data_IF_248425703265
#
_entry.id   IF_248425703265
#
_cell.length_a   1.000
_cell.length_b   1.000
_cell.length_c   1.000
_cell.angle_alpha   90.00
_cell.angle_beta   90.00
_cell.angle_gamma   90.00
#
_symmetry.space_group_name_H-M   'P 1'
#
loop_
_entity.id
_entity.type
_entity.pdbx_description
1 polymer ?
#
# COMPACT_ATOMS: atom_id res chain seq x y z
N UNK A 1 14.15 8.70 14.19
CA UNK A 1 13.03 9.77 14.54
C UNK A 1 11.51 8.46 14.26
N UNK A 2 11.50 7.96 12.93
CA UNK A 2 10.72 7.15 12.78
C UNK A 2 10.47 5.67 13.62
N UNK A 3 11.66 5.68 14.32
CA UNK A 3 11.50 4.26 15.27
C UNK A 3 11.35 4.60 16.19
N UNK A 4 11.43 5.65 16.74
CA UNK A 4 10.92 6.48 18.28
C UNK A 4 9.66 6.56 18.49
N UNK A 5 8.80 6.96 17.34
CA UNK A 5 7.59 7.13 17.85
C UNK A 5 6.59 6.38 16.66
N UNK A 6 5.34 6.31 17.45
CA UNK A 6 3.95 5.81 16.29
C UNK A 6 3.68 6.64 15.29
N UNK A 7 3.74 6.61 13.98
CA UNK A 7 2.80 7.42 13.09
C UNK A 7 2.23 6.51 12.10
N UNK A 8 1.21 7.09 11.81
CA UNK A 8 -0.13 6.41 11.12
C UNK A 8 0.18 6.90 9.67
N UNK A 9 0.63 7.88 9.09
CA UNK A 9 1.25 7.78 7.95
C UNK A 9 2.80 8.56 7.58
N UNK A 10 3.51 8.83 6.80
CA UNK A 10 5.00 9.29 6.40
C UNK A 10 4.41 10.13 4.95
N UNK A 11 5.12 11.32 5.19
CA UNK A 11 5.09 11.44 3.81
C UNK A 11 6.75 11.74 3.34
N UNK A 12 7.38 11.80 2.40
CA UNK A 12 8.25 11.58 2.09
C UNK A 12 9.10 11.99 0.66
N UNK A 13 9.80 12.89 0.91
CA UNK A 13 10.13 13.45 -0.20
C UNK A 13 11.24 12.95 -0.74
N UNK A 14 11.47 12.76 -1.94
CA UNK A 14 12.76 11.75 -2.31
C UNK A 14 13.83 12.75 -2.45
N UNK A 15 13.41 14.18 -2.62
CA UNK A 15 14.72 14.99 -2.63
C UNK A 15 14.84 15.51 -1.35
N UNK A 16 15.80 14.47 -0.51
CA UNK A 16 16.29 15.03 0.79
C UNK A 16 17.88 15.77 0.51
N UNK A 17 17.99 16.56 1.21
CA UNK A 17 19.72 17.00 1.09
C UNK A 17 20.49 16.08 1.51
N UNK A 18 20.79 15.12 1.93
CA UNK A 18 21.51 14.38 3.04
C UNK A 18 21.29 12.55 2.69
N UNK A 19 20.41 12.50 1.89
CA UNK A 19 20.12 11.44 1.84
C UNK A 19 18.93 10.99 0.90
N UNK A 20 19.54 9.51 0.22
CA UNK A 20 18.13 9.27 -1.24
C UNK A 20 16.86 9.18 -0.49
N UNK A 21 15.76 9.77 -0.92
CA UNK A 21 13.86 9.02 -0.25
C UNK A 21 13.88 7.67 -0.34
N UNK A 22 14.44 7.14 -1.68
CA UNK A 22 14.37 5.76 -1.87
C UNK A 22 15.03 4.73 -1.05
N UNK A 23 16.23 5.12 -0.21
CA UNK A 23 16.87 4.36 0.66
C UNK A 23 16.42 4.97 1.97
N UNK A 24 15.84 6.06 2.33
CA UNK A 24 15.08 6.09 3.48
C UNK A 24 14.15 5.36 3.54
N UNK A 25 13.20 5.09 2.79
CA UNK A 25 11.81 4.10 2.56
C UNK A 25 12.32 3.01 2.35
N UNK A 26 12.90 2.52 2.20
CA UNK A 26 13.93 0.97 2.58
C UNK A 26 14.22 0.69 3.92
N UNK A 27 14.75 1.92 4.57
CA UNK A 27 15.53 1.66 5.66
C UNK A 27 13.45 1.56 6.79
N UNK A 28 12.97 2.02 6.64
CA UNK A 28 11.73 2.58 6.98
C UNK A 28 10.50 1.02 7.11
N UNK A 29 11.07 0.30 6.01
CA UNK A 29 10.36 -0.93 5.85
C UNK A 29 10.98 -2.35 6.08
N UNK A 30 11.70 -1.88 6.63
CA UNK A 30 13.03 -3.07 7.55
C UNK A 30 12.19 -3.00 9.39
N UNK A 31 11.40 -2.22 9.58
CA UNK A 31 10.96 -1.79 11.00
C UNK A 31 9.99 -1.53 10.67
N UNK A 32 8.69 -1.13 9.66
CA UNK A 32 7.80 -0.74 9.74
C UNK A 32 6.94 -0.87 8.22
N UNK A 33 5.35 -1.62 8.68
CA UNK A 33 4.65 -1.26 7.62
C UNK A 33 3.93 0.65 7.63
N UNK A 34 3.97 0.89 7.88
CA UNK A 34 3.70 2.41 8.18
C UNK A 34 3.13 2.62 6.98
N UNK A 35 2.05 3.54 6.22
CA UNK A 35 1.44 4.08 5.03
C UNK A 35 3.21 4.70 4.60
N UNK A 36 3.25 5.16 3.35
CA UNK A 36 4.35 5.56 3.25
C UNK A 36 3.81 6.43 1.91
N UNK A 37 3.94 7.73 1.62
CA UNK A 37 3.16 8.82 0.03
C UNK A 37 4.42 9.43 -0.27
N UNK A 38 4.96 8.77 -1.04
CA UNK A 38 6.45 9.88 -1.73
C UNK A 38 5.83 10.97 -2.19
N UNK A 39 6.86 11.87 -2.11
CA UNK A 39 6.58 13.68 -2.96
C UNK A 39 7.72 13.55 -4.21
N UNK A 40 7.19 13.54 -5.00
CA UNK A 40 8.18 13.19 -6.36
C UNK A 40 8.51 14.45 -6.79
N UNK A 41 9.26 15.16 -8.40
CA UNK A 41 9.18 16.16 -9.33
C UNK A 41 8.35 15.45 -10.28
N UNK A 42 7.77 16.32 -10.99
CA UNK A 42 6.98 16.13 -12.26
C UNK A 42 7.81 16.21 -13.27
N UNK A 43 7.66 14.75 -13.79
CA UNK A 43 8.33 14.47 -15.50
C UNK A 43 9.15 13.20 -15.22
N UNK A 44 9.26 12.65 -14.22
CA UNK A 44 10.16 11.39 -13.90
C UNK A 44 8.92 10.46 -13.63
N UNK A 45 8.56 9.47 -14.76
CA UNK A 45 7.87 8.24 -14.31
C UNK A 45 8.66 7.30 -13.51
N UNK A 46 10.20 7.60 -14.12
CA UNK A 46 10.30 5.87 -13.33
C UNK A 46 11.05 6.36 -11.69
N UNK A 47 10.75 7.37 -11.04
CA UNK A 47 10.91 7.61 -9.67
C UNK A 47 9.52 7.22 -9.64
N UNK A 48 8.06 7.64 -9.68
CA UNK A 48 6.95 7.40 -9.05
C UNK A 48 7.32 5.11 -9.29
N UNK A 49 7.79 4.77 -9.92
CA UNK A 49 7.38 3.39 -10.14
C UNK A 49 8.70 3.14 -9.06
N UNK A 50 9.76 3.38 -9.19
CA UNK A 50 11.00 3.27 -8.32
C UNK A 50 10.51 3.46 -6.65
N UNK A 51 9.94 4.58 -6.44
CA UNK A 51 9.37 4.51 -4.91
C UNK A 51 8.40 3.80 -4.67
N UNK A 52 7.66 2.98 -5.39
CA UNK A 52 6.28 2.07 -5.43
C UNK A 52 7.34 0.77 -5.14
N UNK A 53 8.48 0.77 -5.69
CA UNK A 53 9.47 -0.69 -6.00
C UNK A 53 10.03 -0.58 -4.48
N UNK A 54 10.37 0.80 -3.99
CA UNK A 54 11.07 0.44 -2.61
C UNK A 54 10.28 0.22 -1.31
N UNK A 55 8.88 0.22 -1.97
CA UNK A 55 8.18 0.33 -0.81
C UNK A 55 6.77 1.14 -0.18
N UNK A 56 7.37 2.47 -1.19
CA UNK A 56 5.93 3.18 -1.05
C UNK A 56 4.60 2.88 -1.18
N UNK A 57 3.45 2.99 -1.15
CA UNK A 57 1.97 2.77 -0.71
C UNK A 57 1.60 3.72 -1.97
N UNK A 58 1.79 4.66 -2.19
CA UNK A 58 1.63 5.90 -2.99
C UNK A 58 2.40 6.87 -3.20
N UNK A 59 2.37 8.16 -4.52
CA UNK A 59 3.48 9.04 -4.68
C UNK A 59 2.26 10.03 -5.04
N UNK A 60 2.73 11.58 -4.81
CA UNK A 60 2.44 12.62 -5.08
C UNK A 60 3.21 13.34 -6.41
N UNK A 61 2.90 13.96 -7.16
CA UNK A 61 4.03 14.58 -7.98
C UNK A 61 4.05 16.30 -7.38
N UNK A 62 4.67 17.01 -7.61
CA UNK A 62 5.34 18.47 -7.42
C UNK A 62 4.92 19.09 -8.54
N UNK A 63 4.60 20.30 -8.52
CA UNK A 63 3.59 20.65 -7.49
C UNK A 63 2.62 19.81 -6.92
N UNK A 64 1.96 19.85 -5.94
CA UNK A 64 0.71 19.58 -5.86
C UNK A 64 -0.25 20.54 -4.88
N UNK A 65 -1.15 20.27 -5.00
CA UNK A 65 -2.43 20.38 -4.20
C UNK A 65 -2.74 19.89 -2.87
N UNK A 66 -2.71 20.91 -1.80
CA UNK A 66 -3.46 20.36 -0.60
C UNK A 66 -4.47 19.47 -0.36
N UNK A 67 -5.43 19.96 -1.62
CA UNK A 67 -6.77 19.18 -1.41
C UNK A 67 -6.65 17.96 -1.83
N UNK A 68 -5.39 17.64 -2.79
CA UNK A 68 -4.81 15.90 -3.22
C UNK A 68 -4.55 15.25 -2.23
N UNK A 69 -3.31 16.15 -1.66
CA UNK A 69 -2.65 15.03 -0.25
C UNK A 69 -3.49 14.98 0.69
N UNK A 70 -4.42 15.76 1.01
CA UNK A 70 -5.50 15.45 1.83
C UNK A 70 -6.80 14.19 1.54
N UNK A 71 -6.85 14.48 0.17
CA UNK A 71 -7.77 12.84 -0.43
C UNK A 71 -6.79 11.88 -0.05
N UNK A 72 -5.92 11.64 -0.78
CA UNK A 72 -4.63 10.75 -0.63
C UNK A 72 -4.53 9.94 0.83
N UNK A 73 -4.25 11.27 1.84
CA UNK A 73 -4.15 10.47 2.86
C UNK A 73 -5.01 10.04 3.66
N UNK A 74 -6.82 10.78 3.32
CA UNK A 74 -7.77 10.03 3.89
C UNK A 74 -8.31 8.87 3.31
N UNK A 75 -7.73 8.20 1.68
CA UNK A 75 -8.17 7.38 1.16
C UNK A 75 -7.27 6.05 2.07
N UNK A 76 -5.91 6.68 2.26
CA UNK A 76 -5.21 5.55 2.96
C UNK A 76 -5.58 5.20 4.33
N UNK A 77 -5.77 6.29 4.94
CA UNK A 77 -6.43 6.30 6.57
C UNK A 77 -7.77 5.57 6.65
N UNK A 78 -8.74 6.03 5.73
CA UNK A 78 -9.97 5.10 5.92
C UNK A 78 -10.07 3.84 5.52
N UNK A 79 -8.73 3.04 5.56
CA UNK A 79 -8.82 1.80 5.64
C UNK A 79 -7.78 1.10 6.79
N UNK A 80 -6.92 2.01 7.19
CA UNK A 80 -5.92 1.54 8.61
C UNK A 80 -6.88 2.00 9.84
N UNK A 81 -7.94 2.68 9.47
CA UNK A 81 -9.26 3.14 10.62
C UNK A 81 -10.24 2.46 10.37
N UNK A 82 -11.02 1.78 10.96
CA UNK A 82 -12.46 1.03 10.65
C UNK A 82 -13.62 2.08 10.80
N UNK A 83 -13.85 2.60 9.54
CA UNK A 83 -15.09 3.01 9.34
C UNK A 83 -15.48 2.09 7.98
N UNK A 84 -15.75 1.27 8.61
CA UNK A 84 -16.53 0.29 7.90
C UNK A 84 -18.29 0.55 8.62
N UNK A 85 -18.89 0.59 7.33
CA UNK A 85 -20.52 0.44 7.59
C UNK A 85 -20.60 -1.18 7.79
N UNK A 86 -21.66 -1.32 8.75
CA UNK A 86 -21.66 -3.02 8.96
C UNK A 86 -21.91 -3.60 7.71
N UNK A 87 -21.19 -4.54 6.85
CA UNK A 87 -21.28 -5.68 6.70
C UNK A 87 -20.51 -6.74 6.96
N UNK A 88 -20.82 -7.59 7.93
CA UNK A 88 -20.27 -8.48 8.48
C UNK A 88 -19.30 -9.50 7.63
N UNK A 89 -18.11 -8.86 7.38
CA UNK A 89 -16.99 -9.17 6.93
C UNK A 89 -16.15 -10.54 8.17
N UNK A 90 -16.33 -11.70 7.55
CA UNK A 90 -15.39 -12.41 8.22
C UNK A 90 -14.17 -12.04 8.70
N UNK A 91 -14.29 -12.00 9.85
CA UNK A 91 -13.10 -11.27 11.06
C UNK A 91 -11.94 -12.30 10.78
N UNK A 92 -11.70 -12.83 10.25
CA UNK A 92 -10.48 -14.67 9.49
C UNK A 92 -10.80 -15.22 8.26
N UNK A 93 -10.15 -15.19 7.29
CA UNK A 93 -10.49 -15.81 6.45
C UNK A 93 -9.18 -16.87 5.99
N UNK A 94 -9.65 -18.18 5.94
CA UNK A 94 -8.22 -19.50 5.30
C UNK A 94 -8.58 -19.99 4.03
N UNK A 95 -7.40 -19.94 3.28
CA UNK A 95 -7.49 -20.44 2.10
C UNK A 95 -6.24 -21.33 1.86
N UNK A 96 -6.53 -22.28 1.45
CA UNK A 96 -5.31 -23.55 1.56
C UNK A 96 -4.35 -22.93 3.21
N UNK A 97 -3.06 -22.88 2.41
CA UNK A 97 -1.94 -22.02 3.58
C UNK A 97 -2.28 -20.78 4.01
N UNK A 98 -2.80 -19.68 3.29
CA UNK A 98 -2.89 -18.63 3.68
C UNK A 98 -3.73 -18.17 5.25
N UNK A 99 -3.45 -17.63 5.59
CA UNK A 99 -4.34 -17.33 6.48
C UNK A 99 -4.30 -15.53 6.68
N UNK A 100 -5.49 -15.04 6.71
CA UNK A 100 -5.60 -13.85 6.77
C UNK A 100 -6.61 -13.36 8.37
N UNK A 101 -6.33 -12.60 8.91
CA UNK A 101 -6.71 -11.37 9.64
C UNK A 101 -7.10 -9.86 9.89
N UNK A 102 -8.35 -9.91 9.42
CA UNK A 102 -8.80 -8.78 8.62
C UNK A 102 -8.87 -7.46 9.75
N UNK A 103 -9.14 -8.02 10.75
CA UNK A 103 -9.52 -7.15 11.76
C UNK A 103 -7.74 -6.62 12.55
N UNK A 104 -6.84 -7.38 12.82
CA UNK A 104 -5.49 -7.32 13.07
C UNK A 104 -4.73 -6.62 11.58
N UNK A 105 -5.28 -7.14 10.29
CA UNK A 105 -4.38 -6.69 9.68
C UNK A 105 -3.50 -7.46 9.05
N UNK A 106 -3.16 -9.02 9.79
CA UNK A 106 -2.35 -9.52 9.33
C UNK A 106 -2.49 -11.01 8.31
N UNK A 107 -1.61 -11.13 7.92
CA UNK A 107 -1.53 -12.30 7.11
C UNK A 107 -0.17 -13.15 7.45
N UNK A 108 -0.73 -14.50 6.99
CA UNK A 108 0.21 -15.86 7.77
C UNK A 108 0.06 -16.97 6.52
N UNK A 109 1.49 -17.37 6.53
CA UNK A 109 1.41 -18.56 5.08
C UNK A 109 1.98 -19.74 5.94
N UNK A 110 1.33 -20.60 5.73
CA UNK A 110 2.37 -22.14 6.36
C UNK A 110 2.19 -21.70 7.71
N UNK A 111 1.73 -20.74 8.88
CA UNK A 111 1.70 -20.35 10.20
C UNK A 111 2.84 -19.35 10.28
N UNK A 112 3.40 -18.64 9.15
CA UNK A 112 4.17 -17.81 9.51
C UNK A 112 4.00 -16.73 8.87
N UNK A 113 4.33 -15.24 9.81
CA UNK A 113 3.58 -14.09 9.90
C UNK A 113 4.67 -13.23 8.18
N UNK A 114 3.62 -12.89 7.41
CA UNK A 114 3.96 -12.05 6.35
C UNK A 114 3.84 -10.86 6.41
N UNK A 115 4.92 -9.62 6.67
CA UNK A 115 4.57 -8.75 6.38
C UNK A 115 4.32 -7.84 5.10
N UNK A 116 3.11 -7.35 4.82
CA UNK A 116 2.29 -6.55 3.92
C UNK A 116 2.23 -4.81 4.14
N UNK A 117 2.54 -4.22 3.32
CA UNK A 117 2.39 -2.69 3.74
C UNK A 117 0.98 -2.81 3.38
N UNK A 118 -0.08 -1.52 3.44
CA UNK A 118 -1.39 -0.90 3.44
C UNK A 118 -2.01 -1.70 2.40
N UNK A 119 -1.30 -1.01 1.06
CA UNK A 119 -1.99 -1.54 -0.10
C UNK A 119 -2.12 -2.79 -0.42
N UNK A 120 -1.00 -3.34 0.11
CA UNK A 120 -0.79 -4.60 -0.80
C UNK A 120 -1.50 -5.82 0.52
N UNK A 121 -1.76 -5.39 1.48
CA UNK A 121 -3.04 -5.63 2.28
C UNK A 121 -4.29 -5.74 1.86
N UNK A 122 -4.84 -3.97 1.30
CA UNK A 122 -5.86 -4.20 0.78
C UNK A 122 -6.58 -4.83 -0.66
N UNK A 123 -5.12 -5.41 -1.17
CA UNK A 123 -5.27 -5.85 -2.35
C UNK A 123 -5.61 -7.16 -2.34
N UNK A 124 -4.59 -7.88 -1.53
CA UNK A 124 -4.89 -9.34 -0.93
C UNK A 124 -6.49 -9.45 -0.90
N UNK A 125 -6.58 -8.51 0.48
CA UNK A 125 -7.97 -8.75 1.15
C UNK A 125 -9.50 -8.65 -0.06
N UNK A 126 -9.31 -7.87 -0.85
CA UNK A 126 -10.45 -7.90 -2.20
C UNK A 126 -10.30 -8.92 -2.78
N UNK A 127 -8.86 -9.72 -2.98
CA UNK A 127 -9.20 -10.68 -4.17
C UNK A 127 -9.35 -12.11 -3.55
N UNK A 128 -8.84 -12.33 -2.05
CA UNK A 128 -9.45 -13.61 -1.09
C UNK A 128 -10.50 -13.36 -0.81
N UNK A 129 -11.34 -12.15 -0.85
CA UNK A 129 -12.66 -11.91 -0.51
C UNK A 129 -13.52 -12.31 -1.68
N UNK A 130 -12.93 -12.57 -2.97
CA UNK A 130 -13.63 -12.61 -4.47
C UNK A 130 -13.31 -13.54 -5.23
N UNK A 131 -13.26 -14.51 -4.45
CA UNK A 131 -12.08 -16.16 -5.52
C UNK A 131 -13.63 -15.59 -6.84
N UNK A 132 -12.72 -16.25 -7.74
CA UNK A 132 -13.17 -16.80 -9.24
C UNK A 132 -13.66 -15.45 -9.95
N UNK A 133 -13.54 -14.09 -9.29
CA UNK A 133 -13.47 -12.84 -10.18
C UNK A 133 -12.26 -12.32 -10.73
N UNK A 134 -12.65 -12.42 -11.59
CA UNK A 134 -11.28 -11.34 -12.75
C UNK A 134 -11.46 -9.78 -12.22
N UNK A 135 -10.66 -9.13 -12.37
CA UNK A 135 -10.45 -7.75 -12.10
C UNK A 135 -9.50 -6.96 -13.25
N UNK A 136 -10.08 -5.78 -13.72
CA UNK A 136 -9.01 -5.17 -14.60
C UNK A 136 -7.85 -4.17 -13.41
N UNK A 137 -7.11 -4.05 -14.24
CA UNK A 137 -6.21 -2.80 -13.45
C UNK A 137 -6.85 -1.96 -13.38
N UNK A 138 -7.37 -0.93 -13.82
CA UNK A 138 -8.51 -0.23 -13.74
C UNK A 138 -9.33 0.22 -11.84
N UNK A 139 -10.10 -1.21 -12.52
CA UNK A 139 -11.03 -1.60 -11.58
C UNK A 139 -10.16 -1.99 -10.30
N UNK A 140 -9.39 -2.46 -9.91
CA UNK A 140 -8.18 -2.75 -8.66
C UNK A 140 -7.84 -1.13 -8.45
N UNK A 141 -7.48 -0.48 -8.89
CA UNK A 141 -7.22 0.91 -9.16
C UNK A 141 -8.13 1.69 -8.37
N UNK A 142 -9.38 1.75 -8.89
CA UNK A 142 -10.36 2.47 -8.56
C UNK A 142 -10.96 1.67 -7.32
N UNK A 143 -10.95 0.59 -6.68
CA UNK A 143 -11.52 -0.10 -5.91
C UNK A 143 -10.32 0.10 -4.64
N UNK A 144 -9.09 -0.02 -4.90
CA UNK A 144 -8.36 0.33 -4.02
C UNK A 144 -7.63 1.45 -3.54
N UNK A 145 -7.12 2.05 -4.68
CA UNK A 145 -6.95 3.45 -4.07
C UNK A 145 -7.94 4.61 -4.75
N UNK A 146 -9.20 4.30 -5.10
CA UNK A 146 -10.37 5.24 -5.14
C UNK A 146 -10.77 5.80 -6.34
N UNK A 147 -11.65 5.93 -6.88
CA UNK A 147 -12.26 6.38 -8.07
C UNK A 147 -11.50 8.25 -8.90
N UNK A 148 -11.42 8.59 -7.39
CA UNK A 148 -10.77 9.89 -8.26
C UNK A 148 -9.10 10.18 -8.28
N UNK A 149 -8.53 8.55 -8.15
CA UNK A 149 -6.82 8.50 -8.18
C UNK A 149 -6.50 8.72 -9.26
N UNK A 150 -5.46 10.25 -9.10
CA UNK A 150 -4.95 10.39 -10.37
C UNK A 150 -3.83 9.54 -11.05
N UNK A 151 -3.05 8.61 -10.43
CA UNK A 151 -2.01 7.75 -10.48
C UNK A 151 -1.79 7.35 -11.98
N UNK A 152 -0.55 6.53 -12.15
CA UNK A 152 -0.97 5.64 -13.36
C UNK A 152 -1.80 4.08 -13.02
N UNK A 153 -2.13 3.66 -14.17
CA UNK A 153 -2.55 2.30 -13.77
C UNK A 153 -1.53 1.47 -13.48
N UNK A 154 -0.32 1.77 -13.64
CA UNK A 154 0.75 0.75 -13.55
C UNK A 154 1.70 0.51 -12.07
N UNK A 155 0.76 1.03 -11.15
CA UNK A 155 0.70 0.99 -9.91
C UNK A 155 0.07 -0.29 -8.97
N UNK A 156 -0.86 -0.14 -9.56
CA UNK A 156 -1.31 -1.81 -9.79
C UNK A 156 -0.38 -2.93 -10.05
N UNK A 157 0.66 -3.11 -11.21
CA UNK A 157 1.26 -4.11 -11.52
C UNK A 157 2.49 -4.40 -10.07
N UNK A 158 2.76 -3.08 -9.73
CA UNK A 158 3.96 -2.66 -8.82
C UNK A 158 3.54 -3.59 -7.29
N UNK A 159 2.72 -3.17 -7.03
CA UNK A 159 1.50 -3.66 -5.85
C UNK A 159 1.32 -5.57 -6.02
N UNK A 160 0.82 -5.75 -7.16
CA UNK A 160 0.71 -7.20 -7.58
C UNK A 160 1.73 -7.79 -7.55
N UNK A 161 3.02 -7.56 -8.16
CA UNK A 161 4.67 -8.11 -8.16
C UNK A 161 4.86 -8.48 -7.11
N UNK A 162 5.19 -7.09 -5.78
CA UNK A 162 5.31 -6.89 -4.44
C UNK A 162 4.67 -7.68 -3.36
N UNK A 163 3.63 -8.10 -3.90
CA UNK A 163 2.45 -9.08 -3.37
C UNK A 163 3.10 -10.57 -3.48
N UNK A 164 3.02 -10.92 -4.87
CA UNK A 164 3.57 -11.85 -4.89
C UNK A 164 4.78 -12.64 -5.17
N UNK A 165 5.72 -12.20 -4.71
CA UNK A 165 6.99 -11.83 -4.22
C UNK A 165 7.16 -12.49 -2.75
N UNK A 166 6.41 -11.72 -2.32
CA UNK A 166 6.30 -12.60 -0.67
C UNK A 166 5.21 -13.31 -0.58
N UNK A 167 3.83 -13.88 -1.12
CA UNK A 167 3.17 -14.80 -0.90
C UNK A 167 3.53 -16.11 -1.59
N UNK A 168 4.00 -15.71 -2.91
CA UNK A 168 4.02 -16.87 -3.39
C UNK A 168 5.68 -17.29 -3.07
N UNK A 169 5.62 -18.32 -2.07
CA UNK A 169 6.99 -18.92 -1.48
C UNK A 169 7.46 -19.95 -3.17
N UNK A 170 8.26 -19.98 -3.69
CA UNK A 170 8.57 -21.26 -4.65
C UNK A 170 9.54 -22.28 -3.40
#
# INVERSE_FOLDING_TARGET
>A
KAKDKKYDIILLDLMLPKMDGLEVCQQIREFSNVPIVMLTAKGEDMDKILGLEYGADDYITKPFNILEVKARIKAIMRRAGSDHEEKEKAKSIQVGDLRMDCEGRRVFIAGREINLTAKEFDVLELLVFNPNKVYSRENLLNIVWGYEYPGDVRTVDVHIRRLREKIETN
#
